data_IF_627070278723
#
_entry.id   IF_627070278723
#
_cell.length_a   1.000
_cell.length_b   1.000
_cell.length_c   1.000
_cell.angle_alpha   90.00
_cell.angle_beta   90.00
_cell.angle_gamma   90.00
#
_symmetry.space_group_name_H-M   'P 1'
#
loop_
_entity.id
_entity.type
_entity.pdbx_description
1 polymer ?
#
# COMPACT_ATOMS: atom_id res chain seq x y z
N UNK A 1 -6.08 -11.15 9.99
CA UNK A 1 -6.57 -10.80 9.12
C UNK A 1 -8.01 -12.05 9.60
N UNK A 2 -7.95 -13.30 9.67
CA UNK A 2 -9.01 -14.53 9.68
C UNK A 2 -9.42 -14.19 11.19
N UNK A 3 -8.23 -14.30 12.29
CA UNK A 3 -8.94 -13.81 13.83
C UNK A 3 -10.09 -12.85 13.92
N UNK A 4 -9.99 -11.48 12.99
CA UNK A 4 -11.11 -10.72 12.72
C UNK A 4 -12.65 -10.99 12.10
N UNK A 5 -12.16 -11.77 11.20
CA UNK A 5 -13.18 -12.33 10.07
C UNK A 5 -14.18 -13.06 10.99
N UNK A 6 -13.28 -14.24 11.84
CA UNK A 6 -13.98 -14.88 12.54
C UNK A 6 -14.87 -14.43 13.69
N UNK A 7 -14.55 -13.59 14.09
CA UNK A 7 -14.96 -12.26 15.66
C UNK A 7 -15.84 -12.22 14.90
N UNK A 8 -16.33 -11.27 13.75
CA UNK A 8 -17.45 -10.69 13.32
C UNK A 8 -18.41 -11.48 12.91
N UNK A 9 -18.45 -12.71 12.14
CA UNK A 9 -18.67 -13.70 11.89
C UNK A 9 -19.49 -14.59 13.40
N UNK A 10 -18.84 -14.68 14.47
CA UNK A 10 -19.30 -15.30 15.53
C UNK A 10 -20.05 -14.28 16.14
N UNK A 11 -20.11 -13.14 16.23
CA UNK A 11 -20.89 -11.87 16.77
C UNK A 11 -22.64 -11.97 15.75
N UNK A 12 -22.53 -12.04 15.15
CA UNK A 12 -23.80 -11.80 13.87
C UNK A 12 -25.09 -12.65 14.97
N UNK A 13 -24.76 -13.25 15.81
CA UNK A 13 -26.22 -13.20 16.81
C UNK A 13 -26.20 -11.96 17.70
N UNK A 14 -25.44 -11.82 18.02
CA UNK A 14 -25.35 -10.43 18.78
C UNK A 14 -25.79 -9.21 18.57
N UNK A 15 -25.17 -9.04 16.81
CA UNK A 15 -25.31 -7.55 16.35
C UNK A 15 -26.95 -7.88 16.22
N UNK A 16 -27.78 -9.41 15.41
CA UNK A 16 -28.84 -9.40 15.35
C UNK A 16 -30.21 -9.36 16.45
N UNK A 17 -29.39 -9.13 17.84
CA UNK A 17 -30.62 -9.25 19.05
C UNK A 17 -30.29 -7.89 19.51
N UNK A 18 -29.49 -7.11 19.10
CA UNK A 18 -29.29 -5.59 19.38
C UNK A 18 -30.52 -4.78 18.32
N UNK A 19 -30.87 -3.64 19.23
CA UNK A 19 -31.42 -2.54 18.42
C UNK A 19 -30.66 -1.48 18.02
N UNK A 20 -29.98 -1.71 16.76
CA UNK A 20 -28.90 -1.16 16.12
C UNK A 20 -30.10 0.06 15.62
N UNK A 21 -29.13 1.37 15.51
CA UNK A 21 -29.98 2.15 14.83
C UNK A 21 -29.02 2.29 13.05
N UNK A 22 -28.37 2.20 13.27
CA UNK A 22 -27.44 1.67 11.60
C UNK A 22 -27.26 0.53 11.45
N UNK A 23 -27.10 -0.31 10.30
CA UNK A 23 -26.99 -1.96 10.29
C UNK A 23 -25.83 -1.83 9.92
N UNK A 24 -24.90 -3.01 10.28
CA UNK A 24 -23.31 -3.39 10.79
C UNK A 24 -23.28 -4.39 9.61
N UNK A 25 -22.52 -3.94 8.21
CA UNK A 25 -22.27 -4.73 6.94
C UNK A 25 -20.80 -5.23 7.57
N UNK A 26 -20.86 -6.81 7.45
CA UNK A 26 -19.54 -7.33 7.11
C UNK A 26 -19.10 -7.59 5.75
N UNK A 27 -17.84 -6.85 5.36
CA UNK A 27 -17.82 -7.47 4.30
C UNK A 27 -15.88 -8.42 4.04
N UNK A 28 -16.08 -9.18 3.60
CA UNK A 28 -14.80 -10.29 3.03
C UNK A 28 -14.09 -9.92 1.89
N UNK A 29 -13.47 -9.85 1.93
CA UNK A 29 -12.37 -9.18 0.37
C UNK A 29 -11.51 -10.65 0.59
N UNK A 30 -11.29 -10.10 -0.90
CA UNK A 30 -9.71 -11.38 -1.18
C UNK A 30 -9.06 -10.68 -1.85
N UNK A 31 -7.61 -11.53 -2.07
CA UNK A 31 -6.33 -10.49 -2.80
C UNK A 31 -5.85 -9.91 -2.34
N UNK A 32 -6.09 -9.69 -0.92
CA UNK A 32 -5.51 -8.41 0.04
C UNK A 32 -3.89 -8.75 0.24
N UNK A 33 -3.43 -9.89 0.32
CA UNK A 33 -1.95 -10.14 0.34
C UNK A 33 -1.20 -10.31 -1.03
N UNK A 34 -1.81 -10.22 -2.31
CA UNK A 34 -1.36 -10.10 -3.20
C UNK A 34 -1.23 -8.29 -3.79
N UNK A 35 -3.01 -7.92 -4.08
CA UNK A 35 -3.18 -6.69 -4.43
C UNK A 35 -3.71 -5.86 -3.82
N UNK A 36 -4.05 -6.19 -2.62
CA UNK A 36 -5.51 -5.27 -1.90
C UNK A 36 -6.38 -4.47 -2.76
N UNK A 37 -6.80 -5.19 -4.15
CA UNK A 37 -8.04 -4.77 -5.20
C UNK A 37 -9.46 -5.46 -4.68
N UNK A 38 -9.27 -6.40 -4.33
CA UNK A 38 -10.28 -7.78 -3.74
C UNK A 38 -11.84 -6.56 -3.74
N UNK A 39 -11.51 -5.31 -2.61
CA UNK A 39 -12.72 -4.96 -2.12
C UNK A 39 -13.15 -3.85 -3.68
N UNK A 40 -12.60 -3.55 -4.60
CA UNK A 40 -13.05 -2.50 -5.50
C UNK A 40 -14.13 -2.80 -6.15
N UNK A 41 -14.43 -3.93 -6.15
CA UNK A 41 -16.05 -3.77 -6.76
C UNK A 41 -16.84 -3.65 -6.14
N UNK A 42 -17.16 -3.94 -4.93
CA UNK A 42 -18.01 -3.52 -4.00
C UNK A 42 -18.11 -2.08 -3.49
N UNK A 43 -16.94 -1.14 -3.63
CA UNK A 43 -16.31 0.19 -3.52
C UNK A 43 -17.07 1.00 -4.51
N UNK A 44 -16.90 0.83 -5.77
CA UNK A 44 -17.55 1.10 -7.09
C UNK A 44 -19.13 0.84 -7.08
N UNK A 45 -19.88 0.16 -6.51
CA UNK A 45 -21.17 0.27 -6.07
C UNK A 45 -21.49 1.00 -4.73
N UNK A 46 -20.67 1.23 -3.64
CA UNK A 46 -21.13 2.29 -2.65
C UNK A 46 -22.00 3.61 -3.34
N UNK A 47 -22.77 4.19 -2.80
CA UNK A 47 -23.62 5.25 -3.47
C UNK A 47 -24.34 5.33 -4.88
N UNK A 48 -23.83 3.87 -5.30
CA UNK A 48 -24.96 3.91 -6.64
C UNK A 48 -25.94 2.59 -6.09
N UNK A 49 -25.55 1.41 -5.82
CA UNK A 49 -26.72 0.30 -5.44
C UNK A 49 -26.79 -0.31 -4.04
N UNK A 50 -25.18 0.04 -3.65
CA UNK A 50 -25.38 -0.23 -2.43
C UNK A 50 -25.14 1.38 -1.35
N UNK A 51 -25.44 1.24 -0.23
CA UNK A 51 -25.41 2.23 0.81
C UNK A 51 -23.98 2.61 0.69
N UNK A 52 -23.47 4.31 1.00
CA UNK A 52 -22.19 4.88 1.47
C UNK A 52 -22.29 4.30 3.02
N UNK A 53 -20.91 3.70 3.31
CA UNK A 53 -21.10 3.26 4.85
C UNK A 53 -20.40 4.88 5.27
N UNK A 54 -21.32 5.11 6.47
CA UNK A 54 -20.80 6.07 7.58
C UNK A 54 -19.13 6.19 8.35
N UNK A 55 -18.86 4.50 7.99
CA UNK A 55 -17.85 4.68 9.06
C UNK A 55 -17.15 2.96 8.51
N UNK A 56 -15.81 3.17 8.12
CA UNK A 56 -15.48 1.78 7.60
C UNK A 56 -14.61 1.45 8.68
N UNK A 57 -14.67 0.30 8.79
CA UNK A 57 -13.32 -0.45 10.27
C UNK A 57 -12.50 -1.50 9.55
N UNK A 58 -11.23 -1.51 9.19
CA UNK A 58 -10.72 -2.73 8.21
C UNK A 58 -9.89 -3.26 9.63
N UNK A 59 -9.87 -4.48 9.32
CA UNK A 59 -9.28 -5.96 10.85
C UNK A 59 -8.10 -6.10 10.50
N UNK A 60 -7.25 -5.19 10.36
CA UNK A 60 -5.46 -5.40 10.03
C UNK A 60 -5.15 -5.42 11.87
N UNK A 61 -3.61 -6.44 11.80
CA UNK A 61 -3.35 -6.75 12.94
C UNK A 61 -2.72 -4.75 13.89
N UNK A 62 -3.11 -4.49 14.33
CA UNK A 62 -3.23 -2.76 15.51
C UNK A 62 -2.46 -3.00 16.76
N UNK A 63 -2.71 -4.57 17.15
CA UNK A 63 -3.37 -4.80 18.50
C UNK A 63 -4.17 -3.75 19.23
N UNK A 64 -5.28 -4.07 18.46
CA UNK A 64 -6.49 -3.31 18.60
C UNK A 64 -6.42 -1.35 19.09
N UNK A 65 -5.56 -1.42 18.74
CA UNK A 65 -5.42 -0.08 18.59
C UNK A 65 -5.63 0.82 17.11
N UNK A 66 -6.56 2.02 16.82
CA UNK A 66 -7.04 2.90 15.91
C UNK A 66 -5.78 3.80 15.03
N UNK A 67 -5.54 2.93 14.05
CA UNK A 67 -4.85 3.35 13.04
C UNK A 67 -5.75 4.21 12.07
N UNK A 68 -5.14 5.89 12.11
CA UNK A 68 -6.00 6.47 10.98
C UNK A 68 -5.17 6.85 9.85
N UNK A 69 -4.06 6.41 9.61
CA UNK A 69 -3.03 7.03 8.74
C UNK A 69 -1.53 5.25 8.28
N UNK A 70 -2.00 5.17 6.98
CA UNK A 70 -0.82 4.27 6.62
C UNK A 70 -0.47 4.85 5.11
N UNK A 71 1.20 4.08 4.80
CA UNK A 71 1.75 4.15 3.52
C UNK A 71 1.05 4.12 2.59
N UNK A 72 1.09 4.35 1.20
CA UNK A 72 0.62 3.82 0.23
C UNK A 72 1.76 2.78 -0.41
N UNK A 73 1.79 2.19 -1.28
CA UNK A 73 2.59 1.40 -2.19
C UNK A 73 2.56 1.32 -3.39
N UNK A 74 3.03 1.68 -3.92
CA UNK A 74 3.15 1.42 -5.71
C UNK A 74 4.20 0.05 -5.80
N UNK A 75 3.64 -0.48 -7.08
CA UNK A 75 4.90 -1.74 -7.23
C UNK A 75 5.02 -1.59 -8.77
N UNK A 76 6.61 -1.58 -9.33
CA UNK A 76 6.88 -1.18 -10.67
C UNK A 76 7.60 -1.93 -11.16
N UNK A 77 7.78 -2.41 -12.77
CA UNK A 77 8.70 -2.94 -13.53
C UNK A 77 9.08 -2.12 -14.83
N UNK A 78 10.52 -1.82 -14.60
CA UNK A 78 10.79 -0.84 -15.72
C UNK A 78 11.96 -1.78 -16.58
N UNK A 79 11.26 -2.36 -17.77
CA UNK A 79 11.98 -2.63 -18.91
C UNK A 79 13.20 -1.25 -19.65
N UNK A 80 14.28 -1.76 -20.36
CA UNK A 80 15.07 -1.17 -21.07
C UNK A 80 15.36 -2.40 -21.97
N UNK A 81 15.59 -1.71 -23.12
CA UNK A 81 15.93 -2.35 -24.24
C UNK A 81 17.03 -1.45 -25.24
N UNK A 82 18.21 -2.27 -25.32
CA UNK A 82 19.20 -1.74 -25.42
C UNK A 82 19.45 -2.56 -27.41
N UNK A 83 20.49 -2.18 -27.87
CA UNK A 83 21.07 -2.34 -28.82
C UNK A 83 22.26 -3.69 -28.47
N UNK A 84 22.13 -4.94 -29.47
CA UNK A 84 23.47 -5.77 -28.78
C UNK A 84 24.20 -6.12 -30.06
N UNK A 85 25.72 -6.14 -29.72
CA UNK A 85 26.64 -6.35 -30.46
C UNK A 85 27.92 -6.36 -29.53
N UNK A 86 28.82 -7.30 -30.32
CA UNK A 86 29.98 -7.56 -29.51
C UNK A 86 30.83 -6.47 -28.61
N UNK A 87 30.89 -6.85 -27.50
CA UNK A 87 31.79 -6.12 -26.51
C UNK A 87 32.95 -4.84 -27.22
N UNK A 88 33.87 -5.58 -28.15
CA UNK A 88 35.13 -4.89 -28.49
C UNK A 88 34.35 -3.17 -29.46
N UNK A 89 33.36 -3.45 -29.97
CA UNK A 89 32.46 -2.41 -30.83
C UNK A 89 31.48 -1.90 -29.90
N UNK A 90 31.90 -1.53 -28.61
CA UNK A 90 30.63 -0.66 -27.83
C UNK A 90 30.16 0.75 -27.90
N UNK A 91 30.96 1.14 -28.75
CA UNK A 91 30.32 2.70 -28.86
C UNK A 91 28.96 2.12 -30.11
N UNK A 92 28.81 0.96 -31.21
CA UNK A 92 28.21 0.94 -32.01
C UNK A 92 27.18 0.27 -30.69
N UNK A 93 26.68 0.26 -29.87
CA UNK A 93 25.66 -0.74 -29.40
C UNK A 93 25.14 0.08 -28.19
N UNK A 94 23.93 -0.25 -27.76
CA UNK A 94 23.03 0.79 -26.68
C UNK A 94 23.00 -0.59 -25.12
N UNK A 95 24.17 -0.57 -24.10
CA UNK A 95 24.00 -1.73 -23.21
C UNK A 95 22.63 -1.15 -22.32
N UNK A 96 21.54 -2.18 -22.31
CA UNK A 96 20.45 -2.25 -21.24
C UNK A 96 20.97 -2.00 -19.75
N UNK A 97 22.01 -3.22 -19.47
CA UNK A 97 22.42 -2.75 -18.30
C UNK A 97 23.06 -1.89 -17.36
N UNK A 98 23.37 -0.91 -18.48
CA UNK A 98 24.15 -0.06 -18.03
C UNK A 98 23.36 1.20 -17.89
N UNK A 99 22.13 1.33 -19.01
CA UNK A 99 20.48 2.22 -18.55
C UNK A 99 19.80 1.72 -17.57
N UNK A 100 19.79 0.50 -17.20
CA UNK A 100 19.32 0.16 -15.81
C UNK A 100 19.56 0.61 -14.90
N UNK A 101 21.29 0.66 -14.24
CA UNK A 101 21.64 0.94 -13.59
C UNK A 101 21.44 2.49 -12.98
N UNK A 102 21.76 3.50 -14.06
CA UNK A 102 21.91 4.39 -13.56
C UNK A 102 20.30 4.65 -13.57
N UNK A 103 18.60 3.87 -13.99
CA UNK A 103 17.87 4.07 -13.59
C UNK A 103 17.90 3.90 -12.31
N UNK A 104 18.11 3.16 -11.99
CA UNK A 104 18.22 2.38 -10.24
C UNK A 104 19.08 3.66 -9.33
N UNK A 105 20.37 3.84 -9.89
CA UNK A 105 20.76 5.34 -9.06
C UNK A 105 20.03 6.61 -8.92
N UNK A 106 19.39 6.80 -10.05
CA UNK A 106 17.97 7.66 -9.64
C UNK A 106 16.88 7.79 -9.02
N UNK A 107 16.64 6.09 -9.28
CA UNK A 107 15.53 6.06 -7.98
C UNK A 107 16.63 6.21 -6.53
N UNK A 108 17.10 5.83 -6.01
CA UNK A 108 17.72 5.91 -5.32
C UNK A 108 17.99 7.42 -4.43
N UNK A 109 18.58 8.47 -5.79
CA UNK A 109 18.31 9.51 -5.29
C UNK A 109 17.01 10.09 -5.23
N UNK A 110 15.53 9.62 -5.95
CA UNK A 110 14.61 10.25 -5.45
C UNK A 110 14.27 9.44 -3.95
N UNK A 111 14.62 8.73 -3.41
CA UNK A 111 14.45 8.15 -2.53
C UNK A 111 15.08 9.21 -0.94
N UNK A 112 16.44 9.47 -1.22
CA UNK A 112 17.20 10.09 -0.60
C UNK A 112 16.89 12.02 -0.59
N UNK A 113 15.91 12.16 -1.52
CA UNK A 113 15.30 13.66 -1.56
C UNK A 113 13.88 13.25 -0.84
N UNK A 114 13.25 12.09 -0.81
CA UNK A 114 12.08 12.02 0.00
C UNK A 114 12.24 11.48 1.41
N UNK A 115 13.48 10.72 1.50
CA UNK A 115 14.39 10.79 3.43
C UNK A 115 14.19 12.27 3.54
N UNK A 116 15.08 13.29 3.02
CA UNK A 116 15.20 14.89 3.57
C UNK A 116 13.66 15.24 3.70
N UNK A 117 12.39 14.77 2.88
CA UNK A 117 11.63 15.85 3.37
C UNK A 117 10.92 15.11 4.41
N UNK A 118 11.24 14.14 4.92
CA UNK A 118 10.58 13.32 6.53
C UNK A 118 9.35 13.21 6.10
N UNK A 119 9.00 12.74 7.66
CA UNK A 119 7.37 12.39 8.28
C UNK A 119 7.17 13.70 8.88
N UNK A 120 6.68 14.99 8.87
CA UNK A 120 6.18 16.34 9.71
C UNK A 120 5.36 15.83 10.99
N UNK A 121 5.08 14.72 11.22
CA UNK A 121 4.24 14.56 12.19
C UNK A 121 4.39 13.40 13.17
N UNK A 122 6.18 12.69 12.60
CA UNK A 122 6.56 12.17 13.68
C UNK A 122 5.61 10.58 14.07
N UNK A 123 5.15 10.40 13.12
CA UNK A 123 4.20 9.17 13.36
C UNK A 123 4.34 7.76 13.04
N UNK A 124 5.19 8.20 12.06
CA UNK A 124 5.52 6.63 10.96
C UNK A 124 7.03 6.66 11.65
N UNK A 125 7.22 5.43 11.42
CA UNK A 125 8.57 4.58 11.37
C UNK A 125 8.70 3.26 9.74
N UNK A 126 9.67 3.73 9.29
CA UNK A 126 10.32 4.90 9.42
C UNK A 126 9.36 6.25 8.59
N UNK A 127 10.04 7.53 9.43
CA UNK A 127 9.46 8.54 8.83
C UNK A 127 9.80 9.47 7.97
N UNK A 128 9.52 8.15 6.89
CA UNK A 128 9.87 8.75 5.34
C UNK A 128 9.47 8.31 4.40
N UNK A 129 9.10 8.58 3.14
CA UNK A 129 8.14 8.06 1.70
C UNK A 129 9.78 7.16 1.70
N UNK A 130 9.61 5.69 1.25
CA UNK A 130 10.91 4.63 0.66
C UNK A 130 10.71 4.54 -0.81
N UNK A 131 11.64 4.50 -1.30
CA UNK A 131 12.00 3.42 -2.55
C UNK A 131 12.90 2.71 -2.26
N UNK A 132 12.56 1.46 -3.26
CA UNK A 132 13.28 0.42 -3.30
C UNK A 132 13.36 -0.92 -4.67
N UNK A 133 14.63 -1.11 -5.03
CA UNK A 133 14.72 -1.97 -5.71
C UNK A 133 15.13 -3.26 -5.56
N UNK A 134 13.99 -4.42 -5.60
CA UNK A 134 14.00 -5.87 -4.94
C UNK A 134 14.80 -6.78 -6.06
N UNK A 135 14.67 -6.36 -7.11
CA UNK A 135 15.45 -6.94 -8.36
C UNK A 135 15.75 -6.51 -9.54
N UNK A 136 16.92 -6.97 -10.35
CA UNK A 136 17.46 -6.84 -11.59
C UNK A 136 17.81 -8.08 -12.12
N UNK A 137 17.66 -7.96 -13.45
CA UNK A 137 18.21 -8.56 -14.54
C UNK A 137 18.48 -8.44 -15.87
N UNK A 138 19.56 -8.40 -16.40
CA UNK A 138 19.94 -8.40 -17.89
C UNK A 138 21.23 -9.19 -18.06
N UNK A 139 21.52 -8.75 -19.96
CA UNK A 139 22.52 -9.06 -20.58
C UNK A 139 22.51 -10.97 -20.63
N UNK A 140 22.91 -11.13 -21.47
CA UNK A 140 23.23 -12.57 -21.48
C UNK A 140 25.10 -13.40 -21.82
N UNK A 141 26.00 -12.39 -21.84
CA UNK A 141 27.53 -13.12 -21.91
C UNK A 141 28.08 -11.52 -21.57
N UNK A 142 29.40 -12.07 -20.78
CA UNK A 142 30.34 -10.65 -20.61
C UNK A 142 30.88 -9.80 -21.84
N UNK A 143 30.87 -10.52 -23.21
CA UNK A 143 31.63 -10.30 -23.97
C UNK A 143 30.80 -9.43 -25.01
N UNK A 144 29.06 -9.19 -24.68
CA UNK A 144 28.13 -8.89 -25.37
C UNK A 144 27.53 -7.64 -24.83
N UNK A 145 27.26 -6.69 -25.30
CA UNK A 145 26.27 -5.48 -25.16
C UNK A 145 24.83 -5.76 -24.77
N UNK A 146 24.92 -5.88 -24.09
CA UNK A 146 23.02 -6.39 -23.18
C UNK A 146 22.16 -5.21 -23.96
N UNK A 147 21.33 -6.33 -24.79
CA UNK A 147 19.79 -5.95 -25.16
C UNK A 147 18.84 -5.37 -24.31
N UNK A 148 18.53 -6.38 -23.15
CA UNK A 148 17.53 -6.50 -22.03
C UNK A 148 18.17 -6.49 -20.95
N UNK A 149 17.31 -5.54 -20.38
CA UNK A 149 17.45 -5.44 -18.83
C UNK A 149 16.05 -5.37 -18.29
N UNK A 150 15.68 -5.66 -16.87
CA UNK A 150 14.42 -5.27 -16.37
C UNK A 150 14.94 -5.30 -15.26
N UNK A 151 14.38 -4.57 -14.36
CA UNK A 151 14.21 -4.76 -12.54
C UNK A 151 12.52 -3.98 -12.54
N UNK A 152 12.34 -4.90 -11.01
CA UNK A 152 11.12 -4.77 -10.44
C UNK A 152 11.67 -3.48 -8.89
N UNK A 153 10.69 -2.49 -8.87
CA UNK A 153 11.27 -1.86 -7.81
C UNK A 153 9.41 -1.46 -6.97
N UNK A 154 9.15 -0.99 -5.78
CA UNK A 154 8.50 -0.36 -5.10
C UNK A 154 8.93 0.72 -4.67
N UNK A 155 7.55 1.58 -4.34
CA UNK A 155 7.77 3.17 -3.68
C UNK A 155 6.89 2.86 -2.30
N UNK A 156 6.94 3.44 -1.36
CA UNK A 156 6.15 3.02 0.50
C UNK A 156 5.79 4.80 0.11
N UNK A 157 4.69 5.51 0.27
CA UNK A 157 4.45 6.87 -0.04
C UNK A 157 3.68 7.20 1.56
N UNK A 158 4.64 8.50 2.58
CA UNK A 158 4.14 8.85 3.37
C UNK A 158 1.84 9.56 2.98
N UNK A 159 1.50 9.91 3.91
CA UNK A 159 0.10 10.21 3.65
C UNK A 159 0.44 11.40 2.67
N UNK A 160 -0.36 12.02 1.37
CA UNK A 160 -0.05 13.04 0.87
C UNK A 160 1.02 13.43 -0.26
N UNK A 161 2.03 11.98 -0.38
CA UNK A 161 2.53 11.78 -1.68
C UNK A 161 1.80 11.33 -2.92
N UNK A 162 1.62 11.70 -3.78
CA UNK A 162 1.00 11.44 -4.98
C UNK A 162 1.62 10.18 -5.22
N UNK A 163 0.38 9.26 -5.89
CA UNK A 163 1.47 7.68 -5.78
C UNK A 163 2.29 7.43 -7.05
N UNK A 164 2.16 8.41 -8.57
CA UNK A 164 2.93 8.37 -9.01
C UNK A 164 3.68 9.23 -9.12
N UNK A 165 3.88 9.70 -8.05
CA UNK A 165 5.40 10.63 -8.14
C UNK A 165 6.91 10.23 -8.44
N UNK A 166 6.69 9.08 -7.91
CA UNK A 166 8.38 8.28 -8.12
C UNK A 166 8.29 8.04 -9.18
N UNK A 167 7.11 7.89 -10.26
CA UNK A 167 7.34 6.87 -11.52
C UNK A 167 7.10 8.11 -11.94
N UNK A 168 6.53 9.22 -12.36
CA UNK A 168 7.19 10.78 -12.88
C UNK A 168 8.52 10.92 -12.81
N UNK A 169 9.06 11.27 -11.72
CA UNK A 169 10.13 11.55 -11.28
C UNK A 169 11.13 10.62 -12.76
N UNK A 170 11.05 9.42 -12.48
CA UNK A 170 12.25 8.49 -13.24
C UNK A 170 11.50 8.89 -14.58
N UNK A 171 10.32 8.64 -14.95
CA UNK A 171 10.36 9.35 -16.32
C UNK A 171 10.73 10.16 -17.00
N UNK A 172 10.99 11.34 -16.13
CA UNK A 172 11.31 12.40 -16.69
C UNK A 172 13.13 12.65 -16.70
N UNK A 173 13.81 11.31 -15.80
CA UNK A 173 14.82 11.36 -16.48
C UNK A 173 15.21 9.93 -17.27
N UNK A 174 14.47 9.68 -17.48
CA UNK A 174 14.34 8.13 -18.85
C UNK A 174 13.87 9.47 -19.74
N UNK A 175 13.58 10.02 -19.65
CA UNK A 175 13.56 10.92 -21.47
C UNK A 175 14.67 11.78 -21.13
N UNK A 176 15.80 12.20 -20.26
CA UNK A 176 17.21 12.70 -20.66
C UNK A 176 17.30 12.05 -21.27
N UNK A 177 18.08 10.56 -20.75
CA UNK A 177 18.76 9.70 -21.60
C UNK A 177 18.18 9.38 -22.64
N UNK A 178 16.77 9.10 -23.23
CA UNK A 178 16.14 8.89 -24.68
C UNK A 178 16.84 9.57 -25.27
N UNK A 179 16.98 11.45 -25.38
CA UNK A 179 17.69 12.44 -26.34
C UNK A 179 18.91 12.22 -26.58
N UNK A 180 19.41 11.91 -25.64
CA UNK A 180 20.53 11.41 -25.86
C UNK A 180 21.44 10.25 -26.52
N UNK A 181 20.72 8.58 -26.01
CA UNK A 181 21.58 7.81 -26.81
C UNK A 181 20.68 7.04 -27.36
N UNK A 182 18.85 7.36 -27.83
CA UNK A 182 18.41 6.40 -28.64
C UNK A 182 17.88 7.11 -30.00
N UNK A 183 18.42 8.28 -29.96
CA UNK A 183 18.51 9.07 -31.58
C UNK A 183 18.76 8.56 -32.64
N UNK A 184 20.08 7.85 -32.31
CA UNK A 184 20.70 6.90 -33.28
C UNK A 184 20.50 5.66 -32.92
N UNK A 185 19.15 5.04 -32.49
CA UNK A 185 19.28 3.19 -32.38
C UNK A 185 17.57 3.27 -31.66
N UNK A 186 16.70 3.61 -33.21
CA UNK A 186 15.58 3.32 -32.91
C UNK A 186 14.38 2.15 -31.97
N UNK A 187 15.13 1.36 -32.39
CA UNK A 187 14.27 -0.04 -31.38
C UNK A 187 14.94 -0.14 -30.13
N UNK A 188 15.41 0.94 -29.59
CA UNK A 188 16.03 1.07 -28.27
C UNK A 188 14.89 1.77 -27.27
N UNK A 189 14.27 1.67 -26.51
CA UNK A 189 13.63 2.19 -25.03
C UNK A 189 13.71 1.61 -23.48
N UNK A 190 13.21 2.64 -23.22
CA UNK A 190 12.86 2.77 -21.68
C UNK A 190 11.14 2.72 -21.25
N UNK A 191 10.34 1.65 -20.87
CA UNK A 191 9.11 1.22 -20.68
C UNK A 191 8.89 1.30 -18.90
N UNK A 192 8.52 2.04 -18.43
CA UNK A 192 7.91 1.52 -17.13
C UNK A 192 6.77 0.93 -16.58
N UNK A 193 6.33 0.31 -16.28
CA UNK A 193 4.63 -0.56 -16.63
C UNK A 193 4.20 -0.38 -14.60
N UNK A 194 3.35 0.12 -14.42
CA UNK A 194 2.16 0.31 -13.24
C UNK A 194 2.14 -1.16 -12.97
N UNK A 195 2.45 -2.10 -12.04
CA UNK A 195 2.01 -3.72 -11.84
C UNK A 195 1.05 -3.42 -10.47
N UNK A 196 1.23 -2.93 -9.66
CA UNK A 196 0.29 -2.64 -8.99
C UNK A 196 0.10 -0.87 -7.91
N UNK A 197 -0.93 -0.26 -7.26
CA UNK A 197 -1.13 0.79 -6.61
C UNK A 197 -2.22 0.58 -5.37
N UNK A 198 -1.69 0.55 -4.12
CA UNK A 198 -2.11 0.95 -2.87
C UNK A 198 -2.48 2.05 -2.35
N UNK A 199 -3.52 3.05 -2.28
CA UNK A 199 -3.39 4.37 -1.70
C UNK A 199 -3.05 4.04 -0.50
N UNK A 200 -2.48 5.48 0.16
CA UNK A 200 -2.18 5.62 1.52
C UNK A 200 -3.57 5.68 2.24
N UNK A 201 -3.80 5.77 3.56
CA UNK A 201 -4.63 6.42 4.50
C UNK A 201 -4.24 7.63 5.04
N UNK A 202 -5.19 8.49 4.93
CA UNK A 202 -4.93 9.96 5.65
C UNK A 202 -5.36 10.10 6.85
N UNK A 203 -4.90 10.67 7.67
CA UNK A 203 -5.63 11.39 9.56
C UNK A 203 -7.17 11.90 8.63
N UNK A 204 -8.15 11.70 9.29
CA UNK A 204 -9.32 12.39 9.31
C UNK A 204 -9.75 13.02 10.46
N UNK A 205 -9.50 13.60 11.00
CA UNK A 205 -9.73 13.83 13.00
C UNK A 205 -11.03 14.45 13.22
N UNK A 206 -11.52 13.47 13.67
CA UNK A 206 -12.92 13.61 14.29
C UNK A 206 -13.86 12.99 12.97
N UNK A 207 -13.72 12.29 12.39
CA UNK A 207 -14.33 11.09 11.48
C UNK A 207 -15.38 10.74 12.07
N UNK A 208 -16.67 10.07 11.90
CA UNK A 208 -17.39 9.08 12.08
C UNK A 208 -16.42 7.89 12.20
N UNK A 209 -15.70 7.58 11.86
CA UNK A 209 -14.75 6.36 11.72
C UNK A 209 -14.08 6.13 13.03
N UNK A 210 -13.32 7.23 12.82
CA UNK A 210 -12.30 7.72 14.37
C UNK A 210 -12.81 7.32 15.56
N UNK A 211 -13.38 8.29 15.41
CA UNK A 211 -14.74 8.78 16.62
C UNK A 211 -15.23 7.27 17.37
N UNK A 212 -16.40 6.89 16.26
CA UNK A 212 -16.41 4.85 16.56
C UNK A 212 -15.45 3.99 16.62
N UNK A 213 -14.56 4.08 16.53
CA UNK A 213 -13.24 3.69 16.78
C UNK A 213 -12.36 3.71 18.10
N UNK A 214 -12.48 4.91 18.18
CA UNK A 214 -11.36 5.47 19.73
C UNK A 214 -12.34 4.58 20.61
N UNK A 215 -13.65 5.06 20.72
CA UNK A 215 -14.72 4.80 21.72
C UNK A 215 -14.99 3.07 21.93
N UNK A 216 -15.05 2.50 20.77
CA UNK A 216 -14.86 1.11 20.96
C UNK A 216 -14.04 0.63 21.57
N UNK A 217 -12.53 1.01 21.09
CA UNK A 217 -11.52 0.50 21.47
C UNK A 217 -10.83 0.72 23.05
N UNK A 218 -12.02 2.06 23.12
CA UNK A 218 -11.54 2.48 24.39
C UNK A 218 -10.01 3.30 24.86
N UNK A 219 -9.62 4.09 23.47
CA UNK A 219 -8.52 4.56 23.45
C UNK A 219 -9.04 6.20 22.87
N UNK A 220 -7.88 6.99 23.31
CA UNK A 220 -7.74 8.26 23.30
C UNK A 220 -7.19 9.07 22.23
N UNK A 221 -6.24 8.69 21.52
CA UNK A 221 -5.63 8.55 20.55
C UNK A 221 -5.19 7.70 19.31
N UNK A 222 -4.85 7.99 18.20
CA UNK A 222 -4.58 7.09 16.96
C UNK A 222 -3.24 6.66 16.53
N UNK A 223 -3.06 6.14 15.80
CA UNK A 223 -1.68 5.40 15.66
C UNK A 223 -1.55 5.75 14.09
N UNK A 224 -0.12 5.44 13.33
CA UNK A 224 0.13 5.49 12.39
C UNK A 224 0.82 4.08 11.99
N UNK A 225 0.50 3.24 10.45
CA UNK A 225 1.18 2.03 10.49
C UNK A 225 2.07 2.46 9.39
N UNK A 226 3.39 1.45 9.23
CA UNK A 226 4.03 1.87 7.86
C UNK A 226 3.40 1.00 6.72
N UNK A 227 2.92 -0.14 7.27
CA UNK A 227 2.28 -1.00 6.03
C UNK A 227 1.01 -0.06 5.46
N UNK A 228 0.70 -0.88 4.10
CA UNK A 228 -0.26 -0.49 3.71
C UNK A 228 -1.52 -1.65 3.84
N UNK A 229 -2.66 -0.91 3.84
CA UNK A 229 -4.01 -1.60 3.65
C UNK A 229 -5.07 -1.64 3.00
N UNK A 230 -6.34 -2.62 2.63
CA UNK A 230 -7.48 -2.11 1.67
C UNK A 230 -7.88 -0.57 2.19
N UNK A 231 -7.58 -0.22 3.34
CA UNK A 231 -8.40 1.02 4.07
C UNK A 231 -8.32 2.39 3.17
N UNK A 232 -7.13 2.79 2.58
CA UNK A 232 -6.90 3.88 1.30
C UNK A 232 -8.05 3.67 0.52
N UNK A 233 -8.12 2.52 -0.02
CA UNK A 233 -9.50 2.28 -1.35
C UNK A 233 -10.66 2.89 -0.61
N UNK A 234 -10.89 2.48 0.22
CA UNK A 234 -12.26 2.74 1.14
C UNK A 234 -12.90 4.49 0.92
N UNK A 235 -11.69 5.35 1.89
CA UNK A 235 -11.29 6.12 2.19
C UNK A 235 -10.72 7.32 0.63
N UNK A 236 -10.61 6.81 -0.36
CA UNK A 236 -9.94 7.51 -1.56
C UNK A 236 -11.84 7.78 -2.19
N UNK A 237 -12.98 6.62 -2.31
CA UNK A 237 -14.11 6.72 -2.74
C UNK A 237 -14.62 7.26 -1.40
N UNK A 238 -15.12 8.45 -0.42
CA UNK A 238 -15.27 9.11 -0.01
C UNK A 238 -15.83 8.22 1.79
N UNK A 239 -15.68 7.03 2.04
CA UNK A 239 -15.88 6.88 3.28
C UNK A 239 -15.08 6.28 4.38
N UNK A 240 -15.60 7.57 5.57
CA UNK A 240 -14.57 7.73 6.62
C UNK A 240 -13.80 6.75 6.51
N UNK A 241 -12.67 6.20 7.36
CA UNK A 241 -12.66 4.73 7.50
C UNK A 241 -11.16 4.51 8.25
N UNK A 242 -10.65 3.78 8.98
CA UNK A 242 -9.36 3.28 9.99
C UNK A 242 -9.44 2.08 9.52
N UNK A 243 -8.00 1.69 9.95
CA UNK A 243 -7.61 0.67 10.90
C UNK A 243 -7.72 -0.19 12.24
N UNK A 244 -8.56 -1.29 12.49
CA UNK A 244 -8.61 -1.40 14.04
C UNK A 244 -8.67 -3.41 13.91
N UNK A 245 -7.78 -3.79 14.39
CA UNK A 245 -7.68 -4.88 14.53
C UNK A 245 -7.11 -6.04 15.49
N UNK A 246 -6.97 -6.87 15.77
CA UNK A 246 -6.30 -8.46 16.82
C UNK A 246 -5.20 -8.55 15.96
N UNK A 247 -3.84 -8.52 16.91
CA UNK A 247 -3.05 -9.54 16.70
C UNK A 247 -2.12 -8.30 16.48
N UNK A 248 -0.60 -8.60 16.28
CA UNK A 248 0.64 -7.83 16.06
C UNK A 248 1.30 -7.71 14.90
N UNK A 249 1.50 -6.50 13.79
CA UNK A 249 1.90 -7.18 12.84
C UNK A 249 3.26 -7.88 12.68
N UNK A 250 3.90 -7.75 13.77
CA UNK A 250 5.63 -8.26 13.94
C UNK A 250 5.04 -9.65 13.57
N UNK A 251 4.02 -10.51 13.97
CA UNK A 251 3.79 -11.67 13.76
C UNK A 251 3.54 -12.00 12.21
N UNK A 252 3.01 -11.38 11.65
CA UNK A 252 2.15 -11.73 10.67
C UNK A 252 3.47 -11.81 9.23
N UNK A 253 3.54 -12.69 8.64
CA UNK A 253 4.42 -13.10 7.37
C UNK A 253 5.43 -13.97 8.31
N UNK A 254 5.36 -14.30 9.18
CA UNK A 254 6.58 -15.11 9.98
C UNK A 254 6.24 -16.72 9.91
N UNK A 255 7.19 -17.69 10.01
CA UNK A 255 6.98 -19.24 10.23
C UNK A 255 6.44 -19.00 11.87
N UNK A 256 5.31 -19.93 11.82
CA UNK A 256 4.11 -20.31 13.18
C UNK A 256 3.75 -19.25 13.55
N UNK A 257 2.88 -18.39 12.41
CA UNK A 257 2.63 -17.05 13.12
C UNK A 257 1.10 -17.76 13.71
N UNK A 258 1.09 -16.69 14.96
CA UNK A 258 0.23 -16.55 15.50
C UNK A 258 -0.33 -15.54 16.66
N UNK A 259 -1.69 -15.95 17.07
CA UNK A 259 -1.92 -14.89 17.92
C UNK A 259 -2.57 -15.10 19.00
N UNK A 260 -2.12 -13.77 20.08
CA UNK A 260 -2.58 -14.08 21.61
C UNK A 260 -3.90 -13.89 22.21
N UNK A 261 -4.60 -15.12 22.65
CA UNK A 261 -5.80 -15.20 23.32
C UNK A 261 -5.97 -13.67 23.89
N UNK A 262 -5.60 -12.72 23.77
CA UNK A 262 -5.99 -12.01 24.71
C UNK A 262 -6.42 -10.92 23.94
N UNK A 263 -6.14 -10.81 22.35
CA UNK A 263 -6.01 -9.86 21.45
C UNK A 263 -7.67 -10.55 21.01
N UNK A 264 -7.90 -11.93 21.13
CA UNK A 264 -9.05 -12.55 20.56
C UNK A 264 -10.56 -12.01 21.78
N UNK A 265 -9.99 -11.67 22.59
CA UNK A 265 -11.07 -11.09 23.67
C UNK A 265 -11.34 -9.85 23.67
N UNK A 266 -10.02 -9.17 23.82
CA UNK A 266 -10.06 -7.85 22.95
C UNK A 266 -10.65 -6.96 21.85
N UNK A 267 -10.77 -7.73 21.12
CA UNK A 267 -11.51 -7.92 19.29
C UNK A 267 -12.90 -8.41 19.73
N UNK A 268 -13.51 -9.24 20.88
CA UNK A 268 -14.65 -9.39 20.96
C UNK A 268 -15.45 -8.52 21.75
N UNK A 269 -14.55 -7.44 22.95
CA UNK A 269 -15.04 -6.54 23.98
C UNK A 269 -15.22 -5.16 22.67
N UNK A 270 -14.03 -4.94 21.87
CA UNK A 270 -14.50 -3.70 20.38
C UNK A 270 -15.71 -4.33 19.93
N UNK A 271 -16.49 -5.70 19.87
CA UNK A 271 -16.96 -5.63 19.01
C UNK A 271 -18.69 -5.46 19.85
N UNK A 272 -18.42 -5.60 21.34
CA UNK A 272 -19.53 -5.67 22.24
C UNK A 272 -20.10 -4.03 22.12
N UNK A 273 -18.52 -3.08 22.98
CA UNK A 273 -18.90 -1.84 22.62
C UNK A 273 -19.42 -0.99 21.35
N UNK A 274 -18.92 -1.75 20.06
CA UNK A 274 -19.46 -1.24 18.85
C UNK A 274 -20.50 -1.51 18.95
N UNK A 275 -21.57 -2.43 19.12
CA UNK A 275 -23.00 -2.61 18.92
C UNK A 275 -23.77 -1.77 20.23
N UNK A 276 -23.06 -1.69 21.22
CA UNK A 276 -23.88 -1.09 22.32
C UNK A 276 -23.56 1.01 21.54
N UNK A 277 -22.79 1.76 21.19
CA UNK A 277 -22.49 2.81 20.06
C UNK A 277 -23.42 2.59 19.38
N UNK A 278 -23.99 1.76 18.63
CA UNK A 278 -24.61 1.84 17.15
C UNK A 278 -25.91 1.47 17.86
N UNK A 279 -26.66 1.01 19.11
CA UNK A 279 -27.86 0.69 19.62
C UNK A 279 -28.51 2.29 19.95
N UNK A 280 -27.83 3.14 20.36
CA UNK A 280 -28.42 4.39 20.75
C UNK A 280 -29.08 4.54 22.11
N UNK A 281 -28.37 4.70 23.10
CA UNK A 281 -28.19 5.21 24.58
C UNK A 281 -27.85 6.53 24.42
#
# INVERSE_FOLDING_TARGET
MKAFGAICLAMIPHFKTAALSRPIHILLSYDEETTCRGPLDVIHRMGVDLPMPAAVIVGEPTSMQVADAHKSVSTHITRVTGFEIHSANLHRGVSAVHIACQLVVELERIGAKLRLLGDPSGRFDPPWSSVHVGMIQGGTARNIVAKDCAFHWEARGLPGLAPAYVADQLAHYAQSLHEEIFQHFPLTGIETILENEVPGLRPEIGSPAESLALRAARRNATIAVPYATEAGHFQRAGAPTVVCGPGSIEQAHQPNEFIDISQLSACIDFMRRLTEELSGH
#
